data_IF_785845134103
#
_entry.id   IF_785845134103
#
_cell.length_a   1.000
_cell.length_b   1.000
_cell.length_c   1.000
_cell.angle_alpha   90.00
_cell.angle_beta   90.00
_cell.angle_gamma   90.00
#
_symmetry.space_group_name_H-M   'P 1'
#
loop_
_entity.id
_entity.type
_entity.pdbx_description
1 polymer ?
#
# COMPACT_ATOMS: atom_id res chain seq x y z
N UNK A 1 1.76 -19.58 -30.17
CA UNK A 1 2.88 -19.57 -29.62
C UNK A 1 2.99 -19.43 -28.04
N UNK A 2 3.13 -20.26 -27.05
CA UNK A 2 2.94 -20.53 -25.77
C UNK A 2 3.59 -19.30 -25.06
N UNK A 3 2.33 -18.34 -24.60
CA UNK A 3 2.86 -17.26 -23.18
C UNK A 3 3.51 -17.88 -22.26
N UNK A 4 3.23 -19.26 -21.54
CA UNK A 4 4.40 -19.63 -20.48
C UNK A 4 5.75 -19.83 -20.89
N UNK A 5 6.35 -19.61 -21.95
CA UNK A 5 7.49 -19.77 -22.98
C UNK A 5 8.34 -18.02 -21.80
N UNK A 6 7.77 -17.46 -21.95
CA UNK A 6 8.31 -15.71 -21.56
C UNK A 6 9.20 -16.56 -19.92
N UNK A 7 8.29 -16.92 -19.36
CA UNK A 7 8.40 -16.94 -17.88
C UNK A 7 10.17 -18.26 -17.27
N UNK A 8 10.49 -18.73 -18.34
CA UNK A 8 11.72 -19.09 -17.31
C UNK A 8 12.89 -18.67 -16.42
N UNK A 9 13.01 -19.52 -16.01
CA UNK A 9 14.20 -19.13 -14.61
C UNK A 9 15.53 -18.85 -15.57
N UNK A 10 16.03 -17.55 -15.18
CA UNK A 10 17.40 -17.51 -15.19
C UNK A 10 18.34 -17.59 -13.98
N UNK A 11 18.76 -18.93 -13.68
CA UNK A 11 20.23 -18.60 -13.18
C UNK A 11 21.07 -17.67 -12.97
N UNK A 12 21.86 -16.63 -14.17
CA UNK A 12 22.95 -15.90 -13.92
C UNK A 12 21.89 -14.65 -13.23
N UNK A 13 20.94 -14.24 -13.39
CA UNK A 13 19.97 -13.27 -13.39
C UNK A 13 20.20 -13.22 -11.83
N UNK A 14 19.73 -14.03 -11.18
CA UNK A 14 19.52 -14.38 -9.48
C UNK A 14 20.76 -14.40 -8.35
N UNK A 15 20.47 -12.99 -8.38
CA UNK A 15 21.66 -12.09 -7.57
C UNK A 15 21.22 -11.08 -6.82
N UNK A 16 21.31 -11.41 -5.66
CA UNK A 16 21.17 -10.05 -4.36
C UNK A 16 21.35 -8.54 -4.70
N UNK A 17 20.32 -7.57 -6.09
CA UNK A 17 20.95 -6.46 -5.88
C UNK A 17 20.84 -5.28 -4.96
N UNK A 18 20.84 -4.15 -4.98
CA UNK A 18 20.85 -3.14 -3.96
C UNK A 18 19.55 -3.08 -3.43
N UNK A 19 18.98 -2.82 -4.63
CA UNK A 19 17.20 -2.62 -4.51
C UNK A 19 16.06 -3.99 -3.75
N UNK A 20 17.00 -4.94 -3.94
CA UNK A 20 16.22 -6.22 -3.08
C UNK A 20 16.62 -6.02 -1.61
N UNK A 21 18.04 -6.22 -1.42
CA UNK A 21 18.17 -6.11 -0.26
C UNK A 21 17.79 -5.09 0.77
N UNK A 22 17.62 -3.75 -0.02
CA UNK A 22 16.93 -2.14 0.70
C UNK A 22 15.40 -2.82 0.86
N UNK A 23 14.63 -3.44 0.20
CA UNK A 23 13.39 -4.03 0.70
C UNK A 23 13.45 -5.33 1.82
N UNK A 24 14.17 -6.09 1.80
CA UNK A 24 14.05 -7.49 2.52
C UNK A 24 14.63 -6.76 3.88
N UNK A 25 15.67 -4.91 4.00
CA UNK A 25 15.94 -4.62 5.46
C UNK A 25 14.29 -3.57 5.71
N UNK A 26 13.69 -2.97 4.49
CA UNK A 26 12.30 -2.14 5.25
C UNK A 26 11.16 -3.54 5.52
N UNK A 27 11.46 -4.65 5.18
CA UNK A 27 10.17 -5.39 5.90
C UNK A 27 10.86 -5.76 7.11
N UNK A 28 11.47 -6.32 7.58
CA UNK A 28 12.41 -6.56 8.42
C UNK A 28 11.81 -5.24 9.53
N UNK A 29 12.39 -4.13 9.55
CA UNK A 29 12.05 -3.00 10.54
C UNK A 29 10.59 -2.50 10.33
N UNK A 30 9.71 -3.18 9.36
CA UNK A 30 8.07 -3.18 9.61
C UNK A 30 7.45 -4.21 10.65
N UNK A 31 8.28 -5.13 10.23
CA UNK A 31 8.00 -6.53 11.35
C UNK A 31 8.53 -6.20 12.61
N UNK A 32 9.71 -5.63 12.70
CA UNK A 32 10.22 -5.27 14.09
C UNK A 32 9.35 -4.12 15.05
N UNK A 33 8.83 -3.15 14.54
CA UNK A 33 8.41 -1.97 14.31
C UNK A 33 6.96 -2.65 15.55
N UNK A 34 6.19 -3.51 14.10
CA UNK A 34 4.57 -3.40 14.61
C UNK A 34 4.87 -4.99 15.42
N UNK A 35 5.77 -5.74 15.79
CA UNK A 35 5.50 -7.02 16.40
C UNK A 35 5.79 -6.23 17.88
N UNK A 36 6.85 -5.26 18.13
CA UNK A 36 7.16 -4.44 19.17
C UNK A 36 5.93 -3.12 19.98
N UNK A 37 5.62 -2.71 18.84
CA UNK A 37 4.26 -2.27 19.53
C UNK A 37 2.83 -2.90 19.72
N UNK A 38 2.71 -3.97 18.76
CA UNK A 38 1.79 -4.55 19.23
C UNK A 38 0.66 -4.23 18.12
N UNK A 39 0.98 -3.55 16.61
CA UNK A 39 -0.07 -2.61 15.95
C UNK A 39 -0.43 -3.83 15.16
N UNK A 40 -1.38 -3.91 14.48
CA UNK A 40 -2.33 -4.17 13.64
C UNK A 40 -1.57 -4.09 12.15
N UNK A 41 -2.58 -5.15 11.21
CA UNK A 41 -2.04 -4.80 9.72
C UNK A 41 -0.48 -4.31 9.47
N UNK A 42 0.16 -5.59 9.95
CA UNK A 42 1.81 -5.99 9.49
C UNK A 42 1.60 -6.14 8.10
N UNK A 43 0.63 -6.94 7.69
CA UNK A 43 0.58 -7.56 6.47
C UNK A 43 0.69 -5.95 5.07
N UNK A 44 -0.13 -5.00 5.55
CA UNK A 44 0.00 -3.90 4.59
C UNK A 44 0.87 -3.11 4.75
N UNK A 45 1.36 -2.73 5.82
CA UNK A 45 2.66 -1.91 6.32
C UNK A 45 3.81 -2.22 5.15
N UNK A 46 3.86 -4.18 5.59
CA UNK A 46 5.24 -4.55 4.53
C UNK A 46 5.14 -4.29 3.31
N UNK A 47 3.68 -5.10 3.04
CA UNK A 47 3.65 -4.81 1.08
C UNK A 47 3.68 -3.54 1.02
N UNK A 48 3.39 -2.48 1.75
CA UNK A 48 3.82 -0.60 1.05
C UNK A 48 4.55 -0.69 1.35
N UNK A 49 5.86 -0.99 2.01
CA UNK A 49 7.11 -0.77 1.61
C UNK A 49 7.74 -1.19 0.70
N UNK A 50 7.45 -2.68 0.61
CA UNK A 50 8.36 -2.93 -0.50
C UNK A 50 7.77 -2.80 -1.67
N UNK A 51 6.58 -2.04 -1.67
CA UNK A 51 5.84 -1.30 -3.42
C UNK A 51 6.58 -0.13 -2.88
N UNK A 52 6.79 0.88 -1.92
CA UNK A 52 6.75 2.19 -2.11
C UNK A 52 8.77 2.33 -2.22
N UNK A 53 9.34 0.78 -2.26
CA UNK A 53 11.15 1.16 -2.49
C UNK A 53 11.19 0.88 -4.12
N UNK A 54 12.08 2.06 -4.44
CA UNK A 54 12.29 2.45 -5.93
C UNK A 54 13.72 2.32 -5.99
N UNK A 55 14.33 2.06 -7.32
CA UNK A 55 15.34 2.38 -7.37
C UNK A 55 15.95 3.78 -7.08
N UNK A 56 15.04 4.73 -7.48
CA UNK A 56 15.58 6.41 -7.11
C UNK A 56 14.64 6.55 -5.55
N UNK A 57 15.78 7.90 -5.30
CA UNK A 57 14.48 8.00 -4.32
C UNK A 57 13.65 8.90 -4.38
N UNK A 58 13.58 9.77 -5.16
CA UNK A 58 12.41 10.58 -5.75
C UNK A 58 11.16 9.66 -6.40
N UNK A 59 11.36 8.74 -7.00
CA UNK A 59 10.44 7.91 -7.42
C UNK A 59 10.05 7.36 -6.15
N UNK A 60 10.46 6.79 -5.50
CA UNK A 60 10.24 6.18 -4.13
C UNK A 60 9.11 6.93 -3.43
N UNK A 61 9.35 8.50 -3.20
CA UNK A 61 8.42 9.56 -2.45
C UNK A 61 7.38 9.68 -3.29
N UNK A 62 7.18 9.86 -4.41
CA UNK A 62 6.32 10.09 -5.50
C UNK A 62 5.46 9.07 -5.22
N UNK A 63 5.92 7.28 -5.46
CA UNK A 63 5.16 6.21 -5.74
C UNK A 63 4.42 6.22 -3.66
N UNK A 64 4.90 6.47 -3.16
CA UNK A 64 4.96 6.01 -1.57
C UNK A 64 3.35 7.30 -1.30
N UNK A 65 3.64 8.62 -1.40
CA UNK A 65 2.68 9.71 -1.31
C UNK A 65 1.74 8.97 -2.52
N UNK A 66 1.56 8.52 -3.62
CA UNK A 66 0.48 8.24 -4.30
C UNK A 66 0.01 6.89 -3.67
N UNK A 67 0.07 5.99 -2.78
CA UNK A 67 -0.18 5.06 -2.33
C UNK A 67 -1.34 5.76 -1.04
N UNK A 68 -0.75 6.62 0.22
CA UNK A 68 -0.95 7.20 1.10
C UNK A 68 -2.51 7.56 0.78
N UNK A 69 -2.39 8.96 -0.53
CA UNK A 69 -3.33 9.26 -1.20
C UNK A 69 -4.24 8.13 -1.15
N UNK A 70 -4.14 7.44 -2.33
CA UNK A 70 -5.03 6.24 -2.88
C UNK A 70 -5.76 5.13 -1.72
N UNK A 71 -4.96 5.11 -1.01
CA UNK A 71 -5.34 4.74 -0.09
C UNK A 71 -6.60 4.90 0.96
N UNK A 72 -6.25 6.64 1.21
CA UNK A 72 -7.06 7.86 1.89
C UNK A 72 -8.65 7.80 1.32
N UNK A 73 -8.61 7.99 -0.09
CA UNK A 73 -9.97 7.76 -0.99
C UNK A 73 -10.13 6.79 -0.98
N UNK A 74 -9.54 5.31 -1.28
CA UNK A 74 -10.45 4.19 -1.05
C UNK A 74 -11.02 3.95 0.70
N UNK A 75 -10.12 4.50 1.76
CA UNK A 75 -11.27 4.48 3.33
C UNK A 75 -12.14 5.80 2.91
N UNK A 76 -12.30 6.50 2.19
CA UNK A 76 -12.97 7.55 2.70
C UNK A 76 -14.19 7.06 1.63
N UNK A 77 -14.51 6.41 0.74
CA UNK A 77 -15.24 5.42 0.10
C UNK A 77 -15.88 4.35 0.83
N UNK A 78 -15.25 3.63 1.37
CA UNK A 78 -15.34 2.20 2.34
C UNK A 78 -16.58 3.25 3.23
N UNK A 79 -15.91 4.61 3.90
CA UNK A 79 -16.75 5.21 5.14
C UNK A 79 -18.29 5.97 4.67
N UNK A 80 -17.96 5.79 3.55
CA UNK A 80 -19.55 6.15 3.03
C UNK A 80 -20.30 5.06 2.80
N UNK A 81 -19.92 3.96 1.90
CA UNK A 81 -20.62 2.87 1.77
C UNK A 81 -21.09 2.42 3.56
N UNK A 82 -20.30 1.97 4.12
CA UNK A 82 -20.75 1.94 5.89
C UNK A 82 -21.78 2.69 6.24
N UNK A 83 -21.68 4.00 6.21
CA UNK A 83 -22.94 4.92 6.60
C UNK A 83 -24.03 4.21 5.85
N UNK A 84 -24.10 4.37 4.07
CA UNK A 84 -25.08 4.42 3.35
C UNK A 84 -25.77 2.52 3.87
N UNK A 85 -24.63 1.57 4.16
CA UNK A 85 -25.59 0.64 4.81
C UNK A 85 -26.17 0.40 6.04
N UNK A 86 -25.81 1.08 6.64
CA UNK A 86 -26.35 1.02 8.18
C UNK A 86 -27.64 1.88 8.27
N UNK A 87 -28.19 2.42 7.25
CA UNK A 87 -29.35 2.88 7.17
C UNK A 87 -30.27 2.16 6.58
N UNK A 88 -29.68 1.35 5.94
CA UNK A 88 -30.56 0.78 4.92
C UNK A 88 -30.10 -0.92 5.97
N UNK A 89 -29.82 -1.01 7.40
CA UNK A 89 -29.57 -2.53 8.47
C UNK A 89 -29.50 -3.33 7.58
N UNK A 90 -27.70 -3.18 6.95
CA UNK A 90 -26.73 -4.16 6.72
C UNK A 90 -27.46 -4.88 5.22
N UNK A 91 -28.74 -4.51 4.76
CA UNK A 91 -29.47 -5.37 3.33
C UNK A 91 -28.01 -5.78 2.37
N UNK A 92 -28.12 -7.26 1.81
CA UNK A 92 -26.75 -7.29 1.15
C UNK A 92 -27.42 -7.09 -0.14
N UNK A 93 -28.38 -6.26 -0.82
CA UNK A 93 -29.02 -5.78 -2.03
C UNK A 93 -27.71 -4.22 -2.24
N UNK A 94 -27.78 -3.83 -1.12
CA UNK A 94 -27.17 -2.69 -1.46
C UNK A 94 -25.38 -2.85 -1.25
N UNK A 95 -25.00 -3.75 -0.40
CA UNK A 95 -23.53 -4.01 -0.80
C UNK A 95 -23.44 -4.12 -2.66
N UNK A 96 -24.23 -5.29 -2.90
CA UNK A 96 -24.30 -6.00 -4.56
C UNK A 96 -24.07 -4.70 -5.19
N UNK A 97 -24.92 -3.12 -5.16
CA UNK A 97 -25.12 -2.24 -5.52
C UNK A 97 -24.22 -1.13 -5.38
N UNK A 98 -23.57 -0.92 -4.15
CA UNK A 98 -23.01 0.13 -3.65
C UNK A 98 -21.56 -0.28 -3.89
N UNK A 99 -20.87 -1.39 -3.35
CA UNK A 99 -19.74 -1.94 -3.66
C UNK A 99 -18.95 -1.75 -4.78
N UNK A 100 -19.48 -2.27 -6.39
CA UNK A 100 -19.11 -1.28 -7.35
C UNK A 100 -18.94 -0.11 -7.36
N UNK A 101 -20.06 0.63 -7.16
CA UNK A 101 -20.54 2.06 -7.68
C UNK A 101 -18.76 2.84 -6.79
N UNK A 102 -19.02 2.57 -5.41
CA UNK A 102 -17.82 3.07 -4.62
C UNK A 102 -16.46 2.88 -5.56
N UNK A 103 -16.25 1.10 -6.08
CA UNK A 103 -14.86 0.84 -6.83
C UNK A 103 -15.02 2.11 -7.94
N UNK A 104 -15.74 2.45 -8.51
CA UNK A 104 -15.77 3.57 -9.60
C UNK A 104 -15.32 4.62 -9.15
N UNK A 105 -15.88 5.26 -8.33
CA UNK A 105 -15.90 6.42 -7.76
C UNK A 105 -14.11 6.60 -6.96
N UNK A 106 -14.28 5.49 -6.44
CA UNK A 106 -12.37 5.25 -6.01
C UNK A 106 -11.71 5.44 -7.36
N UNK A 107 -11.93 4.73 -8.21
CA UNK A 107 -10.97 4.85 -9.68
C UNK A 107 -11.19 6.50 -10.11
N UNK A 108 -12.31 7.18 -10.18
CA UNK A 108 -12.51 8.14 -11.08
C UNK A 108 -11.68 9.27 -10.20
N UNK A 109 -11.82 9.28 -8.95
CA UNK A 109 -11.66 10.19 -7.91
C UNK A 109 -9.88 10.11 -7.81
N UNK A 110 -9.50 9.10 -8.03
CA UNK A 110 -7.68 8.72 -7.90
C UNK A 110 -7.27 9.46 -9.57
N UNK A 111 -8.29 9.23 -10.53
CA UNK A 111 -7.49 9.57 -11.70
C UNK A 111 -7.97 11.24 -11.76
N UNK A 112 -8.94 11.42 -11.67
CA UNK A 112 -8.90 12.85 -11.44
C UNK A 112 -8.47 13.81 -10.42
N UNK A 113 -7.54 13.33 -9.33
CA UNK A 113 -6.21 13.53 -8.68
C UNK A 113 -5.24 13.77 -9.47
N UNK A 114 -4.77 12.91 -10.77
CA UNK A 114 -4.00 12.32 -11.66
C UNK A 114 -2.88 11.29 -10.54
N UNK A 115 -3.80 10.44 -9.92
CA UNK A 115 -2.94 9.64 -8.81
C UNK A 115 -3.29 7.95 -9.29
N UNK A 116 -2.98 8.02 -10.55
CA UNK A 116 -3.15 7.24 -11.36
C UNK A 116 -2.03 5.49 -10.54
N UNK A 117 -1.33 5.98 -9.75
CA UNK A 117 -0.53 4.98 -9.70
C UNK A 117 -0.85 4.61 -8.58
N UNK A 118 -2.01 5.56 -7.55
CA UNK A 118 -2.38 4.81 -6.11
C UNK A 118 -4.04 3.98 -6.33
N UNK A 119 -4.43 3.99 -8.09
CA UNK A 119 -5.51 3.41 -7.72
C UNK A 119 -6.24 1.87 -7.16
N UNK A 120 -4.99 0.95 -7.75
CA UNK A 120 -4.65 0.07 -7.00
C UNK A 120 -4.84 -0.51 -6.08
N UNK A 121 -4.05 0.66 -5.09
CA UNK A 121 -4.12 0.72 -3.73
C UNK A 121 -5.18 0.88 -2.86
N UNK A 122 -5.99 2.46 -3.57
CA UNK A 122 -7.26 3.18 -2.87
C UNK A 122 -8.50 1.90 -3.15
N UNK A 123 -8.72 1.10 -4.51
CA UNK A 123 -9.49 0.16 -4.81
C UNK A 123 -9.87 -1.06 -3.77
N UNK A 124 -7.99 -1.44 -3.66
CA UNK A 124 -7.80 -2.18 -2.43
C UNK A 124 -8.40 -2.22 -1.10
N UNK A 125 -7.81 -0.89 -0.53
CA UNK A 125 -8.12 -0.02 0.38
C UNK A 125 -9.87 -0.99 0.65
N UNK A 126 -10.57 0.32 -0.13
CA UNK A 126 -12.16 0.11 -0.18
C UNK A 126 -12.51 -1.24 0.06
N UNK A 127 -12.28 -2.21 -1.09
CA UNK A 127 -12.81 -3.09 -0.70
C UNK A 127 -12.24 -4.62 0.35
N UNK A 128 -11.14 -4.21 0.70
CA UNK A 128 -10.65 -4.38 2.12
C UNK A 128 -11.09 -4.60 2.84
N UNK A 129 -11.53 -2.78 3.54
CA UNK A 129 -12.19 -2.30 4.64
C UNK A 129 -14.39 -2.92 4.29
N UNK A 130 -14.12 -2.85 3.47
CA UNK A 130 -15.52 -3.04 3.25
C UNK A 130 -16.45 -4.21 3.46
N UNK A 131 -15.69 -5.24 2.79
CA UNK A 131 -16.02 -6.82 2.79
C UNK A 131 -15.38 -8.13 3.94
N UNK A 132 -14.48 -7.10 4.30
CA UNK A 132 -13.61 -7.74 5.97
C UNK A 132 -14.53 -7.89 6.54
N UNK A 133 -15.02 -6.50 7.26
CA UNK A 133 -15.12 -5.97 8.45
C UNK A 133 -16.86 -6.15 9.00
N UNK A 134 -17.19 -6.57 10.08
CA UNK A 134 -18.66 -6.21 10.95
C UNK A 134 -18.66 -4.31 11.25
N UNK A 135 -19.78 -4.02 11.03
CA UNK A 135 -19.61 -2.77 11.21
C UNK A 135 -19.33 -1.85 12.93
N UNK A 136 -19.04 -2.28 13.29
CA UNK A 136 -19.00 -1.90 15.31
C UNK A 136 -17.31 -1.20 15.10
N UNK A 137 -16.49 -1.39 14.15
CA UNK A 137 -15.48 -0.80 14.40
C UNK A 137 -14.34 -0.40 13.01
N UNK A 138 -15.48 0.03 12.29
CA UNK A 138 -15.01 0.43 10.44
C UNK A 138 -14.46 1.48 10.47
N UNK A 139 -14.72 2.68 11.34
CA UNK A 139 -13.79 3.70 11.53
C UNK A 139 -12.47 4.07 11.95
N UNK A 140 -12.57 3.08 12.84
CA UNK A 140 -10.94 2.54 13.73
C UNK A 140 -10.46 2.26 12.84
N UNK A 141 -10.85 1.15 12.25
CA UNK A 141 -10.25 0.61 11.47
C UNK A 141 -9.32 1.50 9.85
N UNK A 142 -10.58 1.95 8.94
CA UNK A 142 -10.19 2.82 8.50
C UNK A 142 -9.09 4.04 8.38
N UNK A 143 -8.98 4.28 9.71
CA UNK A 143 -7.20 5.31 10.11
C UNK A 143 -6.67 4.12 10.16
N UNK A 144 -6.40 2.72 11.07
CA UNK A 144 -5.47 1.87 10.95
C UNK A 144 -5.11 1.73 9.57
N UNK A 145 -5.54 1.36 8.80
CA UNK A 145 -5.21 1.08 7.34
C UNK A 145 -4.46 2.55 6.79
N UNK A 146 -4.68 3.80 6.72
CA UNK A 146 -3.75 5.12 6.23
C UNK A 146 -2.91 5.04 7.15
N UNK A 147 -3.10 4.71 8.47
CA UNK A 147 -1.31 4.70 9.33
C UNK A 147 -0.63 3.46 9.19
N UNK A 148 -1.03 2.33 8.98
CA UNK A 148 -0.19 1.25 8.31
C UNK A 148 0.42 1.41 6.77
N UNK A 149 -0.14 2.33 5.91
CA UNK A 149 0.60 2.93 5.28
C UNK A 149 1.47 3.91 4.75
N UNK A 150 0.99 4.80 5.65
CA UNK A 150 1.97 5.54 6.02
C UNK A 150 3.00 5.29 6.68
N UNK A 151 2.91 3.99 8.07
CA UNK A 151 3.93 3.52 8.09
C UNK A 151 5.05 2.88 7.63
N UNK A 152 4.08 1.43 6.18
CA UNK A 152 4.96 1.36 5.41
C UNK A 152 6.05 2.30 4.45
N UNK A 153 4.89 3.27 3.43
CA UNK A 153 5.56 4.31 2.85
C UNK A 153 7.13 4.95 3.84
N UNK A 154 6.71 5.21 5.38
CA UNK A 154 7.71 6.39 5.78
C UNK A 154 9.40 5.44 6.16
N UNK A 155 8.86 4.25 6.45
CA UNK A 155 10.16 2.99 6.64
C UNK A 155 10.97 2.97 4.48
N UNK A 156 10.17 2.94 4.14
CA UNK A 156 10.16 2.33 2.74
C UNK A 156 11.38 3.62 2.62
N UNK A 157 10.92 4.94 2.69
CA UNK A 157 11.67 6.37 2.44
C UNK A 157 13.08 6.21 3.51
N UNK A 158 12.77 5.87 4.67
CA UNK A 158 13.86 5.89 5.58
C UNK A 158 15.36 4.99 4.88
N UNK A 159 14.77 3.79 4.97
CA UNK A 159 15.72 3.44 4.12
C UNK A 159 16.73 3.31 2.76
N UNK A 160 15.57 3.66 2.31
CA UNK A 160 16.15 4.08 0.83
C UNK A 160 17.31 5.27 0.81
N UNK A 161 16.96 6.59 1.39
CA UNK A 161 18.04 7.50 1.91
C UNK A 161 18.71 7.42 2.82
N UNK A 162 19.17 6.78 4.05
CA UNK A 162 19.92 6.16 4.75
C UNK A 162 21.29 5.26 3.55
N UNK A 163 20.59 4.09 3.18
CA UNK A 163 21.48 3.42 1.96
C UNK A 163 22.11 3.93 0.85
N UNK A 164 21.20 5.04 0.48
CA UNK A 164 21.87 5.75 -0.64
C UNK A 164 23.35 6.66 -0.27
N UNK A 165 22.36 7.50 0.76
CA UNK A 165 23.63 8.33 1.43
C UNK A 165 25.16 7.52 1.64
N UNK A 166 24.92 6.42 2.88
CA UNK A 166 25.91 5.40 3.54
C UNK A 166 26.62 5.76 2.15
N UNK A 167 26.38 4.60 1.24
CA UNK A 167 26.80 4.21 -0.45
C UNK A 167 28.12 6.10 -0.77
N UNK A 168 27.45 6.93 -1.10
CA UNK A 168 28.25 7.84 -1.56
C UNK A 168 29.18 8.33 -0.63
N UNK A 169 28.49 8.33 0.99
CA UNK A 169 29.87 8.67 1.92
C UNK A 169 31.29 7.75 1.47
N UNK A 170 31.06 6.27 1.54
CA UNK A 170 31.78 5.45 0.96
C UNK A 170 32.26 5.25 -0.35
N UNK A 171 31.85 6.21 -1.40
CA UNK A 171 32.48 6.49 -2.40
C UNK A 171 33.17 7.18 -2.20
N UNK A 172 33.20 8.84 -2.06
CA UNK A 172 33.80 9.71 -1.67
C UNK A 172 35.14 9.65 -0.80
N UNK A 173 35.19 8.31 0.18
CA UNK A 173 36.32 8.14 0.99
C UNK A 173 37.30 7.33 0.57
N UNK A 174 37.37 7.27 -0.90
CA UNK A 174 37.76 6.04 -2.13
C UNK A 174 38.70 6.95 -2.97
#
# INVERSE_FOLDING_TARGET
>A
MSYFNKYKFDKSKFRLGMRTFKTGLAVFIILLLFGLFGWKGLQIGALTAVFSLREDFDKSVHFGTSRILGNSIGGFYALLFFIVNSVFKEQYWVTLLLVPVCTMLTIMTNVAMNNKAGVIGGVSAMLIITLSIRPEDTILYVFARIFETFMGVFVAILVNSDIDRLRTIFEKKK
#
